data_IF_533288445318
#
_entry.id   IF_533288445318
#
_cell.length_a   1.000
_cell.length_b   1.000
_cell.length_c   1.000
_cell.angle_alpha   90.00
_cell.angle_beta   90.00
_cell.angle_gamma   90.00
#
_symmetry.space_group_name_H-M   'P 1'
#
loop_
_entity.id
_entity.type
_entity.pdbx_description
1 polymer ?
#
# COMPACT_ATOMS: atom_id res chain seq x y z
N UNK A 1 19.13 3.95 13.75
CA UNK A 1 20.05 4.09 12.32
C UNK A 1 19.41 4.33 11.58
N UNK A 2 20.15 5.06 10.47
CA UNK A 2 19.24 5.55 8.84
C UNK A 2 18.54 4.08 8.10
N UNK A 3 17.37 4.16 8.11
CA UNK A 3 17.16 3.12 6.65
C UNK A 3 17.82 3.00 5.51
N UNK A 4 18.26 2.45 5.07
CA UNK A 4 18.63 2.03 4.12
C UNK A 4 17.89 2.28 3.15
N UNK A 5 18.44 2.93 1.75
CA UNK A 5 17.23 3.81 0.72
C UNK A 5 17.65 2.74 -0.27
N UNK A 6 17.20 2.20 -1.46
CA UNK A 6 17.29 1.44 -2.12
C UNK A 6 17.06 1.79 -3.72
N UNK A 7 17.86 2.39 -5.23
CA UNK A 7 16.99 1.95 -6.21
C UNK A 7 16.54 0.98 -6.70
N UNK A 8 15.55 0.15 -6.88
CA UNK A 8 14.91 -1.13 -7.26
C UNK A 8 13.98 -0.94 -8.82
N UNK A 9 14.18 -1.84 -9.59
CA UNK A 9 13.08 -1.95 -10.92
C UNK A 9 11.82 -2.26 -10.85
N UNK A 10 10.52 -1.79 -11.01
CA UNK A 10 9.08 -2.01 -10.95
C UNK A 10 9.40 -3.19 -12.03
N UNK A 11 9.69 -3.56 -13.02
CA UNK A 11 9.83 -4.53 -14.10
C UNK A 11 10.11 -5.82 -13.46
N UNK A 12 10.95 -5.98 -11.93
CA UNK A 12 10.70 -7.10 -11.95
C UNK A 12 10.78 -7.45 -9.84
N UNK A 13 9.70 -6.17 -9.98
CA UNK A 13 9.31 -6.48 -8.37
C UNK A 13 8.85 -7.72 -7.52
N UNK A 14 7.73 -8.83 -8.42
CA UNK A 14 8.28 -10.22 -7.48
C UNK A 14 9.23 -11.09 -7.17
N UNK A 15 10.33 -10.09 -7.32
CA UNK A 15 12.30 -10.95 -6.81
C UNK A 15 12.32 -10.27 -5.80
N UNK A 16 11.38 -9.34 -5.22
CA UNK A 16 12.03 -8.15 -4.02
C UNK A 16 10.96 -7.56 -3.16
N UNK A 17 9.85 -7.74 -3.90
CA UNK A 17 9.04 -7.47 -2.55
C UNK A 17 8.49 -8.83 -2.12
N UNK A 18 8.52 -9.51 -1.14
CA UNK A 18 8.05 -10.88 -1.15
C UNK A 18 7.90 -11.07 0.25
N UNK A 19 6.93 -12.25 0.67
CA UNK A 19 6.96 -12.54 1.94
C UNK A 19 7.97 -13.38 2.45
N UNK A 20 8.53 -12.87 3.51
CA UNK A 20 9.81 -13.21 4.54
C UNK A 20 9.06 -13.59 5.97
N UNK A 21 8.15 -13.95 5.85
CA UNK A 21 7.42 -14.56 7.06
C UNK A 21 6.07 -14.79 6.88
N UNK A 22 5.65 -15.54 7.98
CA UNK A 22 4.07 -16.15 7.77
C UNK A 22 3.72 -15.28 8.81
N UNK A 23 2.28 -14.61 8.78
CA UNK A 23 1.37 -13.44 9.09
C UNK A 23 -0.11 -13.66 9.79
N UNK A 24 -0.32 -14.81 9.20
CA UNK A 24 -1.90 -15.00 8.89
C UNK A 24 -2.76 -14.36 7.93
N UNK A 25 -1.92 -13.63 7.08
CA UNK A 25 -2.72 -12.24 6.13
C UNK A 25 -3.17 -13.31 5.19
N UNK A 26 -4.84 -12.81 4.89
CA UNK A 26 -5.73 -13.43 4.17
C UNK A 26 -5.31 -13.33 2.90
N UNK A 27 -5.39 -14.71 2.30
CA UNK A 27 -5.20 -14.98 0.28
C UNK A 27 -5.21 -13.43 -0.34
N UNK A 28 -6.41 -12.85 0.10
CA UNK A 28 -7.46 -11.72 -1.00
C UNK A 28 -6.37 -10.52 -1.09
N UNK A 29 -5.39 -10.23 0.19
CA UNK A 29 -4.76 -9.54 0.88
C UNK A 29 -3.39 -9.59 0.17
N UNK A 30 -3.27 -10.92 0.09
CA UNK A 30 -1.10 -11.16 -0.46
C UNK A 30 -1.33 -10.83 -2.17
N UNK A 31 -0.25 -10.15 -2.31
CA UNK A 31 -0.01 -9.81 -3.59
C UNK A 31 0.69 -8.39 -3.36
N UNK A 32 1.28 -7.37 -4.55
CA UNK A 32 1.83 -6.26 -4.65
C UNK A 32 0.62 -5.46 -5.89
N UNK A 33 0.15 -4.39 -5.25
CA UNK A 33 -1.11 -3.51 -5.82
C UNK A 33 -0.19 -2.30 -6.25
N UNK A 34 -0.49 -2.00 -7.06
CA UNK A 34 -0.25 -0.88 -8.30
C UNK A 34 -2.07 0.18 -7.43
N UNK A 35 -0.95 1.51 -6.97
CA UNK A 35 -2.06 2.38 -6.93
C UNK A 35 -2.35 3.38 -8.27
N UNK A 36 -3.21 3.45 -9.04
CA UNK A 36 -3.47 3.55 -10.20
C UNK A 36 -4.23 4.80 -9.89
N UNK A 37 -4.01 5.80 -10.59
CA UNK A 37 -4.33 7.45 -10.12
C UNK A 37 -3.79 8.29 -9.05
N UNK A 38 -3.27 7.49 -8.31
CA UNK A 38 -2.39 8.06 -6.98
C UNK A 38 -1.68 8.80 -7.46
N UNK A 39 -1.89 10.09 -6.87
CA UNK A 39 -1.41 11.96 -7.28
C UNK A 39 -0.24 11.89 -6.55
N UNK A 40 0.07 11.00 -5.62
CA UNK A 40 1.66 11.33 -4.68
C UNK A 40 2.59 10.22 -5.90
N UNK A 41 3.84 10.84 -5.37
CA UNK A 41 4.74 10.43 -5.93
C UNK A 41 5.71 8.85 -5.31
N UNK A 42 4.29 7.65 -4.96
CA UNK A 42 4.34 6.58 -4.93
C UNK A 42 3.89 5.45 -5.37
N UNK A 43 4.11 4.53 -5.66
CA UNK A 43 3.51 3.53 -7.09
C UNK A 43 2.89 2.14 -6.55
N UNK A 44 3.63 1.62 -6.06
CA UNK A 44 3.04 0.43 -5.05
C UNK A 44 3.45 -0.09 -3.88
N UNK A 45 2.36 -1.19 -3.37
CA UNK A 45 2.66 -1.44 -1.90
C UNK A 45 2.06 -2.84 -1.68
N UNK A 46 2.41 -3.47 -0.85
CA UNK A 46 1.94 -4.90 0.03
C UNK A 46 1.68 -4.91 1.16
N UNK A 47 1.17 -5.66 1.47
CA UNK A 47 0.91 -6.19 2.69
C UNK A 47 1.83 -6.99 3.33
N UNK A 48 2.38 -7.91 2.74
CA UNK A 48 3.32 -9.02 3.24
C UNK A 48 4.16 -8.43 4.16
N UNK A 49 4.16 -9.28 5.19
CA UNK A 49 5.16 -9.19 6.22
C UNK A 49 4.32 -8.14 7.57
N UNK A 50 3.07 -8.18 7.19
CA UNK A 50 2.12 -7.27 8.11
C UNK A 50 1.74 -8.78 8.91
N UNK A 51 1.88 -8.48 10.21
CA UNK A 51 0.88 -9.09 11.22
C UNK A 51 -0.89 -8.55 10.83
N UNK A 52 -1.62 -10.05 10.76
CA UNK A 52 -2.95 -9.77 10.57
C UNK A 52 -3.73 -10.19 11.75
N UNK A 53 -4.71 -8.96 12.40
CA UNK A 53 -5.33 -9.56 13.71
C UNK A 53 -6.84 -9.78 13.03
N UNK A 54 -6.68 -11.11 13.50
CA UNK A 54 -7.87 -12.37 13.22
C UNK A 54 -9.18 -11.91 13.66
N UNK A 55 -9.13 -11.15 15.45
CA UNK A 55 -10.36 -11.14 15.75
C UNK A 55 -10.49 -9.61 15.84
N UNK A 56 -10.09 -8.79 15.54
CA UNK A 56 -10.29 -7.11 15.17
C UNK A 56 -10.51 -7.40 13.84
N UNK A 57 -10.07 -8.25 12.95
CA UNK A 57 -10.03 -8.26 11.13
C UNK A 57 -9.18 -6.70 10.79
N UNK A 58 -8.43 -6.73 11.46
CA UNK A 58 -7.62 -5.39 11.02
C UNK A 58 -6.10 -5.85 10.71
N UNK A 59 -5.41 -4.73 10.09
CA UNK A 59 -3.96 -4.76 9.84
C UNK A 59 -3.40 -3.51 10.22
N UNK A 60 -2.02 -3.06 10.31
CA UNK A 60 -1.37 -1.98 10.29
C UNK A 60 -0.08 -1.89 9.75
N UNK A 61 -0.22 -0.80 8.51
CA UNK A 61 0.44 -0.76 7.15
C UNK A 61 1.14 0.78 7.94
N UNK A 62 2.48 0.32 8.03
CA UNK A 62 3.38 1.18 8.35
C UNK A 62 4.15 1.35 6.70
N UNK A 63 4.33 2.87 6.46
CA UNK A 63 4.53 3.08 4.95
C UNK A 63 5.96 3.30 5.01
N UNK A 64 6.82 3.83 6.32
CA UNK A 64 8.22 3.95 6.33
C UNK A 64 9.23 2.52 7.04
N UNK A 65 8.05 1.14 7.12
CA UNK A 65 8.78 -0.39 6.48
C UNK A 65 9.60 -0.47 5.70
N UNK A 66 10.69 -1.50 5.92
CA UNK A 66 11.30 -2.42 4.76
C UNK A 66 10.31 -2.84 3.56
N UNK A 67 10.41 -2.76 2.58
CA UNK A 67 9.73 -2.85 1.04
C UNK A 67 8.47 -3.21 1.48
N UNK A 68 8.09 -2.00 2.07
CA UNK A 68 6.57 -1.97 1.86
C UNK A 68 5.75 -1.36 0.81
N UNK A 69 6.51 0.00 0.62
CA UNK A 69 6.32 0.92 -0.78
C UNK A 69 7.54 0.88 -1.44
N UNK A 70 6.80 1.42 -2.19
CA UNK A 70 8.04 2.08 -3.34
C UNK A 70 7.08 3.58 -3.88
N UNK A 71 8.40 4.35 -4.20
CA UNK A 71 8.88 5.91 -4.39
C UNK A 71 9.17 5.97 -5.87
N UNK A 72 8.76 7.24 -6.25
CA UNK A 72 9.12 7.20 -7.30
C UNK A 72 10.85 7.56 -7.28
N UNK A 73 11.60 7.55 -8.00
CA UNK A 73 12.80 8.34 -7.86
C UNK A 73 13.11 9.76 -8.42
N UNK A 74 12.73 10.79 -7.75
CA UNK A 74 12.56 11.83 -8.39
C UNK A 74 12.41 12.37 -7.00
N UNK A 75 12.90 13.92 -7.00
CA UNK A 75 13.01 15.00 -6.10
C UNK A 75 12.09 14.69 -5.30
N UNK A 76 10.79 14.58 -5.72
CA UNK A 76 9.41 14.44 -4.79
C UNK A 76 9.30 13.20 -4.17
N UNK A 77 9.09 12.24 -4.81
CA UNK A 77 9.79 11.23 -4.19
C UNK A 77 10.70 10.66 -3.02
N UNK A 78 11.95 11.44 -3.06
CA UNK A 78 12.91 11.38 -1.88
C UNK A 78 11.93 12.27 -1.12
N UNK A 79 11.49 13.45 -0.82
CA UNK A 79 11.02 14.12 -0.02
C UNK A 79 9.86 13.33 0.57
N UNK A 80 8.62 12.62 0.12
CA UNK A 80 7.64 12.04 0.17
C UNK A 80 8.33 11.20 1.15
N UNK A 81 9.57 10.27 0.48
CA UNK A 81 10.17 9.12 1.55
C UNK A 81 10.17 9.85 2.62
N UNK A 82 11.14 11.53 3.03
CA UNK A 82 11.57 11.38 4.01
C UNK A 82 10.87 11.65 5.18
N UNK A 83 9.19 12.56 4.47
CA UNK A 83 8.11 12.73 5.14
C UNK A 83 7.64 11.49 5.98
N UNK A 84 7.58 10.33 5.42
CA UNK A 84 6.86 9.54 6.10
C UNK A 84 7.64 8.65 7.06
N UNK A 85 8.90 8.88 6.91
CA UNK A 85 10.56 8.33 8.29
C UNK A 85 10.15 9.29 9.11
N UNK A 86 9.98 10.68 8.72
CA UNK A 86 10.08 11.57 9.78
C UNK A 86 8.44 11.18 10.90
N UNK A 87 7.33 11.36 9.94
CA UNK A 87 6.20 11.44 10.51
C UNK A 87 5.36 10.02 11.09
N UNK A 88 6.11 8.76 10.80
CA UNK A 88 6.36 7.74 11.08
C UNK A 88 4.71 7.10 10.37
N UNK A 89 4.69 8.03 9.68
CA UNK A 89 3.43 7.63 8.61
C UNK A 89 2.77 6.16 8.49
N UNK A 90 1.44 5.74 9.20
CA UNK A 90 1.39 4.16 9.16
C UNK A 90 -0.39 4.28 8.77
N UNK A 91 -1.15 3.03 8.16
CA UNK A 91 -2.14 3.43 7.85
C UNK A 91 -2.64 2.05 8.76
N UNK A 92 -3.57 2.08 10.02
CA UNK A 92 -4.72 0.97 10.30
C UNK A 92 -5.83 0.82 9.17
N UNK A 93 -5.85 -0.23 8.75
CA UNK A 93 -7.20 -1.41 7.71
C UNK A 93 -7.93 -1.89 8.98
N UNK A 94 -8.80 -1.22 8.75
CA UNK A 94 -9.73 -2.52 9.59
C UNK A 94 -11.59 -2.93 8.67
N UNK A 95 -11.57 -4.11 8.36
CA UNK A 95 -12.45 -4.32 7.75
C UNK A 95 -13.84 -4.40 8.55
N UNK A 96 -14.97 -4.61 7.75
CA UNK A 96 -16.49 -3.86 8.08
C UNK A 96 -16.51 -5.67 8.64
N UNK A 97 -16.27 -7.27 7.60
CA UNK A 97 -16.48 -7.78 8.27
C UNK A 97 -15.25 -9.07 7.60
N UNK A 98 -15.88 -10.14 7.69
CA UNK A 98 -14.90 -11.33 7.33
C UNK A 98 -15.25 -11.80 5.77
N UNK A 99 -16.04 -11.09 5.21
CA UNK A 99 -15.75 -11.13 3.23
C UNK A 99 -14.63 -10.09 2.97
N UNK A 100 -14.39 -9.10 4.18
CA UNK A 100 -12.56 -8.62 3.24
C UNK A 100 -13.47 -7.61 2.36
N UNK A 101 -14.60 -7.30 2.12
CA UNK A 101 -15.23 -6.14 0.83
C UNK A 101 -14.70 -5.05 1.02
N UNK A 102 -14.62 -4.79 2.21
CA UNK A 102 -14.90 -3.09 2.51
C UNK A 102 -13.96 -3.04 4.18
N UNK A 103 -13.22 -1.75 3.93
CA UNK A 103 -12.66 -1.47 4.86
C UNK A 103 -12.61 0.15 5.25
N UNK A 104 -12.61 0.45 6.27
CA UNK A 104 -11.74 1.64 6.98
C UNK A 104 -10.78 2.00 7.06
N UNK A 105 -10.07 2.89 6.53
CA UNK A 105 -8.52 3.24 6.42
C UNK A 105 -8.52 4.44 7.87
N UNK A 106 -7.40 4.27 8.54
CA UNK A 106 -7.25 5.16 9.64
C UNK A 106 -5.93 5.65 9.50
N UNK A 107 -5.52 6.92 9.04
CA UNK A 107 -4.00 7.84 9.30
C UNK A 107 -3.63 7.46 10.64
N UNK A 108 -2.42 6.70 10.62
CA UNK A 108 -1.54 6.74 12.19
C UNK A 108 -0.31 8.01 11.77
N UNK A 109 -0.44 8.98 12.42
CA UNK A 109 1.18 9.69 12.15
C UNK A 109 1.80 10.12 13.60
N UNK A 110 3.00 9.62 13.94
CA UNK A 110 3.86 9.74 15.37
C UNK A 110 3.10 9.03 15.98
N UNK A 111 2.12 7.95 15.85
CA UNK A 111 1.94 6.68 16.80
C UNK A 111 0.14 7.31 17.17
N UNK A 112 -0.22 8.50 16.31
CA UNK A 112 -1.58 9.29 16.98
C UNK A 112 -2.55 9.19 15.72
N UNK A 113 -3.60 8.12 15.92
CA UNK A 113 -4.82 8.34 14.47
C UNK A 113 -5.53 9.21 14.68
N UNK A 114 -5.47 9.26 13.16
CA UNK A 114 -6.12 10.82 12.75
C UNK A 114 -7.86 10.85 12.88
N UNK A 115 -8.47 11.51 13.63
CA UNK A 115 -9.75 11.28 12.98
C UNK A 115 -10.48 11.58 11.94
N UNK A 116 -11.61 10.54 11.63
CA UNK A 116 -12.49 10.51 10.45
C UNK A 116 -13.15 11.36 9.88
N UNK A 117 -13.31 12.72 10.57
CA UNK A 117 -13.81 13.97 10.87
C UNK A 117 -12.78 15.04 10.01
N UNK A 118 -12.14 14.83 9.74
CA UNK A 118 -10.46 15.47 9.28
C UNK A 118 -10.48 14.78 8.08
N UNK A 119 -10.40 13.30 8.19
CA UNK A 119 -10.38 12.18 6.72
C UNK A 119 -10.95 11.31 6.95
N UNK A 120 -11.92 10.73 5.99
CA UNK A 120 -12.39 9.86 5.98
C UNK A 120 -12.00 9.01 5.04
N UNK A 121 -11.51 7.77 5.29
CA UNK A 121 -10.75 6.72 3.98
C UNK A 121 -11.67 5.42 4.35
N UNK A 122 -11.71 5.09 3.06
CA UNK A 122 -12.29 4.09 2.93
C UNK A 122 -11.64 2.91 1.56
N UNK A 123 -12.04 1.80 1.73
CA UNK A 123 -10.74 1.11 0.55
C UNK A 123 -12.32 -0.46 0.61
N UNK A 124 -12.79 -0.52 -1.32
CA UNK A 124 -13.59 -1.14 -1.29
C UNK A 124 -13.45 -2.01 -2.28
N UNK A 125 -13.93 -3.45 -2.32
CA UNK A 125 -13.29 -4.46 -3.11
C UNK A 125 -14.18 -3.79 -4.79
N UNK A 126 -13.19 -4.26 -5.53
CA UNK A 126 -14.60 -4.23 -7.30
C UNK A 126 -15.24 -5.33 -7.00
N UNK A 127 -17.03 -5.27 -6.82
CA UNK A 127 -17.83 -6.36 -7.57
C UNK A 127 -17.25 -7.36 -8.41
N UNK A 128 -16.88 -7.00 -9.75
CA UNK A 128 -16.41 -7.75 -10.97
C UNK A 128 -15.03 -8.35 -10.39
N UNK A 129 -14.12 -8.15 -9.38
CA UNK A 129 -12.93 -8.49 -9.02
C UNK A 129 -13.23 -9.83 -8.09
N UNK A 130 -12.93 -11.21 -8.59
CA UNK A 130 -13.22 -12.47 -7.78
C UNK A 130 -12.21 -12.31 -6.58
N UNK A 131 -10.72 -12.09 -7.15
CA UNK A 131 -10.29 -12.50 -6.34
C UNK A 131 -9.14 -11.27 -5.72
N UNK A 132 -9.72 -10.15 -5.36
CA UNK A 132 -9.64 -9.04 -4.55
C UNK A 132 -8.32 -8.16 -5.59
N UNK A 133 -8.13 -8.15 -7.00
CA UNK A 133 -6.97 -7.97 -7.91
C UNK A 133 -7.66 -6.18 -7.80
N UNK A 134 -8.96 -5.93 -7.58
CA UNK A 134 -9.21 -4.32 -7.96
C UNK A 134 -9.57 -3.89 -6.78
N UNK A 135 -9.07 -2.89 -6.02
CA UNK A 135 -9.96 -2.10 -4.79
C UNK A 135 -9.64 -0.49 -5.09
N UNK A 136 -10.84 0.47 -4.61
CA UNK A 136 -11.53 1.48 -5.49
C UNK A 136 -10.97 2.23 -3.56
N UNK A 137 -9.91 3.27 -3.66
CA UNK A 137 -9.59 3.74 -2.64
C UNK A 137 -10.01 5.12 -3.11
N UNK A 138 -11.26 5.27 -1.86
CA UNK A 138 -12.06 6.66 -1.62
C UNK A 138 -11.85 7.62 -0.40
N UNK A 139 -11.52 8.79 -0.62
CA UNK A 139 -11.48 10.13 0.28
C UNK A 139 -12.28 10.78 0.65
N UNK A 140 -12.51 11.17 1.68
CA UNK A 140 -13.40 12.29 2.19
C UNK A 140 -12.70 13.26 2.82
N UNK A 141 -12.76 14.35 2.50
CA UNK A 141 -12.23 15.42 3.59
C UNK A 141 -13.18 16.19 4.16
N UNK A 142 -12.55 16.48 5.14
CA UNK A 142 -13.31 17.63 5.67
C UNK A 142 -14.90 17.47 6.14
N UNK A 143 -15.02 16.19 6.48
CA UNK A 143 -16.78 15.55 6.24
C UNK A 143 -17.51 15.49 5.02
N UNK A 144 -16.66 15.58 3.64
CA UNK A 144 -16.99 15.71 2.51
C UNK A 144 -16.88 16.61 1.59
N UNK A 145 -16.18 17.85 1.99
CA UNK A 145 -16.17 19.12 0.85
C UNK A 145 -15.21 18.23 -0.49
N UNK A 146 -14.62 17.81 0.02
CA UNK A 146 -13.47 17.26 -1.42
C UNK A 146 -13.10 16.15 -1.15
N UNK A 147 -13.39 15.04 -2.56
CA UNK A 147 -13.15 14.31 -2.83
C UNK A 147 -11.33 13.99 -3.61
N UNK A 148 -10.60 14.54 -3.16
CA UNK A 148 -8.88 14.37 -3.77
C UNK A 148 -8.43 13.61 -3.14
N UNK A 149 -7.53 12.61 -4.12
CA UNK A 149 -6.76 11.33 -3.86
C UNK A 149 -7.19 10.10 -3.96
N UNK A 150 -8.14 10.25 -4.28
CA UNK A 150 -8.91 8.41 -4.87
C UNK A 150 -7.89 8.17 -5.80
N UNK A 151 -7.87 6.61 -5.70
CA UNK A 151 -7.25 6.07 -6.97
C UNK A 151 -7.83 4.51 -6.54
N UNK A 152 -7.10 4.08 -7.55
CA UNK A 152 -7.27 1.71 -7.63
C UNK A 152 -6.19 1.57 -7.44
N UNK A 153 -6.66 0.37 -6.24
CA UNK A 153 -5.06 -0.63 -6.11
C UNK A 153 -5.71 -1.54 -6.78
N UNK A 154 -4.42 -2.05 -7.90
CA UNK A 154 -4.49 -3.06 -8.63
C UNK A 154 -3.46 -3.92 -8.42
N UNK A 155 -3.82 -5.40 -8.20
CA UNK A 155 -2.53 -6.02 -7.47
C UNK A 155 -2.13 -6.79 -9.23
N UNK A 156 -0.64 -6.20 -9.52
CA UNK A 156 0.12 -6.52 -10.16
C UNK A 156 1.06 -7.57 -10.08
N UNK A 157 1.23 -8.37 -8.98
CA UNK A 157 1.63 -9.67 -8.57
C UNK A 157 0.63 -10.53 -7.81
N UNK A 158 -0.01 -11.88 -7.90
CA UNK A 158 -0.23 -12.33 -7.19
C UNK A 158 0.31 -13.17 -5.83
N UNK A 159 -0.48 -13.74 -5.25
CA UNK A 159 0.12 -14.58 -3.64
C UNK A 159 1.30 -15.52 -4.35
N UNK A 160 1.25 -15.93 -5.61
CA UNK A 160 2.11 -17.19 -5.86
C UNK A 160 3.52 -16.21 -6.55
N UNK A 161 3.55 -14.86 -6.12
CA UNK A 161 4.69 -14.00 -6.81
C UNK A 161 4.52 -14.42 -8.57
N UNK A 162 2.93 -14.29 -8.97
CA UNK A 162 3.11 -14.28 -10.53
C UNK A 162 2.29 -12.65 -11.40
N UNK A 163 3.04 -12.45 -12.20
CA UNK A 163 2.40 -11.34 -12.68
C UNK A 163 1.27 -11.45 -13.00
N UNK A 164 0.22 -10.04 -12.92
CA UNK A 164 -1.14 -10.18 -13.14
C UNK A 164 -1.17 -9.18 -14.46
N UNK A 165 -2.31 -9.60 -15.69
CA UNK A 165 -2.70 -8.20 -16.58
C UNK A 165 -2.17 -6.93 -16.11
N UNK A 166 -2.25 -6.51 -14.87
CA UNK A 166 -2.47 -5.12 -14.63
C UNK A 166 -0.82 -4.63 -14.77
N UNK A 167 -0.23 -5.62 -14.46
CA UNK A 167 1.62 -5.78 -14.20
C UNK A 167 1.98 -4.56 -15.28
N UNK A 168 1.77 -5.18 -16.76
CA UNK A 168 2.10 -4.28 -18.00
C UNK A 168 1.38 -2.77 -18.03
N UNK A 169 0.26 -2.87 -17.79
CA UNK A 169 -0.33 -1.36 -17.37
C UNK A 169 0.65 -0.22 -16.35
N UNK A 170 0.87 -1.09 -14.99
CA UNK A 170 1.66 -0.45 -14.42
C UNK A 170 2.92 -0.13 -15.15
N UNK A 171 3.90 -0.65 -15.90
CA UNK A 171 5.12 -0.42 -16.47
C UNK A 171 5.06 1.03 -17.81
N UNK A 172 3.86 0.47 -18.52
CA UNK A 172 3.37 1.63 -19.19
C UNK A 172 3.55 3.10 -18.41
N UNK A 173 2.75 3.43 -17.27
CA UNK A 173 2.74 4.48 -16.53
C UNK A 173 3.57 5.66 -15.81
N UNK A 174 4.93 4.79 -15.91
CA UNK A 174 5.68 5.25 -14.79
C UNK A 174 7.13 5.16 -15.29
N UNK A 175 8.28 5.50 -14.33
CA UNK A 175 9.45 5.09 -14.76
C UNK A 175 9.37 3.87 -14.06
N UNK A 176 10.32 2.69 -14.87
CA UNK A 176 10.64 1.73 -13.73
C UNK A 176 11.59 1.47 -12.56
N UNK A 177 12.03 2.45 -12.82
CA UNK A 177 13.33 2.95 -11.31
C UNK A 177 12.55 3.20 -10.29
N UNK A 178 12.14 2.89 -9.06
CA UNK A 178 11.90 3.53 -7.99
C UNK A 178 12.74 3.39 -6.71
N UNK A 179 12.46 3.81 -5.88
CA UNK A 179 13.34 3.84 -4.57
C UNK A 179 11.96 2.98 -3.66
N UNK A 180 13.21 2.39 -2.64
CA UNK A 180 12.30 1.53 -1.71
C UNK A 180 13.10 1.50 -0.09
N UNK A 181 12.44 1.47 0.87
CA UNK A 181 13.45 1.25 2.40
C UNK A 181 13.63 -0.37 2.23
N UNK A 182 14.91 -0.89 2.08
CA UNK A 182 15.50 -2.02 2.35
C UNK A 182 15.76 -2.38 3.10
N UNK A 183 14.93 -4.21 3.66
CA UNK A 183 15.46 -4.96 4.79
C UNK A 183 17.04 -4.83 5.09
N UNK A 184 17.40 -4.86 6.39
CA UNK A 184 18.47 -5.25 6.62
C UNK A 184 18.75 -6.20 6.19
N UNK A 185 20.33 -6.59 5.63
CA UNK A 185 20.33 -8.34 5.25
C UNK A 185 21.67 -8.56 6.25
N UNK A 186 20.97 -9.36 7.45
CA UNK A 186 21.79 -9.77 8.56
C UNK A 186 22.81 -10.77 7.66
#
# INVERSE_FOLDING_TARGET
>A
MAELIEKKQLNNIATWMIPIKETNLPSILKGVFFMDGNPLPDTCITMYNLEWDMENITLVLPVFAPLQWTFHNSVAGWILLRLVQWFKVSYKIQFEDETLQQAQIIPILLGIPISKSIVNLTMCQDKNSLNGDIWHRKNLWFGGLSRAGEYTLRKVVDQDGRYTPAFNDMLTRGKNECLAIASYSN
#
